data_IF_304798794072
#
_entry.id   IF_304798794072
#
_cell.length_a   1.000
_cell.length_b   1.000
_cell.length_c   1.000
_cell.angle_alpha   90.00
_cell.angle_beta   90.00
_cell.angle_gamma   90.00
#
_symmetry.space_group_name_H-M   'P 1'
#
loop_
_entity.id
_entity.type
_entity.pdbx_description
1 polymer ?
#
# COMPACT_ATOMS: atom_id res chain seq x y z
N UNK A 1 43.33 30.01 -0.15
CA UNK A 1 42.31 30.94 0.48
C UNK A 1 41.44 29.69 1.06
N UNK A 2 41.37 29.91 2.40
CA UNK A 2 40.71 29.56 3.55
C UNK A 2 39.83 28.49 3.52
N UNK A 3 40.17 27.00 4.11
CA UNK A 3 39.11 26.53 4.18
C UNK A 3 38.50 26.10 5.81
N UNK A 4 37.65 26.36 6.06
CA UNK A 4 36.88 26.36 7.50
C UNK A 4 37.14 24.93 7.87
N UNK A 5 37.34 24.24 8.93
CA UNK A 5 36.98 23.19 9.54
C UNK A 5 35.82 23.74 10.71
N UNK A 6 34.92 23.35 11.04
CA UNK A 6 33.73 23.69 12.61
C UNK A 6 34.53 22.07 13.45
N UNK A 7 34.71 22.63 14.72
CA UNK A 7 35.01 21.90 15.38
C UNK A 7 33.78 21.39 16.72
N UNK A 8 33.23 20.39 16.56
CA UNK A 8 32.67 19.85 17.88
C UNK A 8 32.90 18.96 18.98
N UNK A 9 33.54 19.41 19.98
CA UNK A 9 33.95 19.00 21.30
C UNK A 9 32.92 17.89 21.79
N UNK A 10 33.33 16.88 21.93
CA UNK A 10 32.28 16.10 23.31
C UNK A 10 32.99 16.51 24.63
N UNK A 11 31.80 16.17 25.45
CA UNK A 11 32.46 16.58 26.31
C UNK A 11 31.15 15.72 27.67
N UNK A 12 31.48 14.90 27.82
CA UNK A 12 31.42 13.37 28.75
C UNK A 12 31.83 13.53 30.39
N UNK A 13 30.68 13.59 31.26
CA UNK A 13 31.07 13.88 32.87
C UNK A 13 30.07 12.64 33.08
N UNK A 14 30.98 11.80 34.05
CA UNK A 14 30.66 10.54 34.65
C UNK A 14 30.69 10.87 36.31
N UNK A 15 29.84 9.78 36.66
CA UNK A 15 29.97 8.88 37.84
C UNK A 15 29.08 9.97 39.36
N UNK A 16 28.20 9.61 40.26
CA UNK A 16 27.91 8.55 40.85
C UNK A 16 26.80 8.59 42.31
N UNK A 17 25.89 8.09 42.37
CA UNK A 17 25.71 7.49 44.04
C UNK A 17 25.37 7.99 44.94
N UNK A 18 24.05 7.28 45.31
CA UNK A 18 23.88 6.72 46.61
C UNK A 18 22.44 6.12 46.95
N UNK A 19 22.37 4.59 47.32
CA UNK A 19 21.38 4.20 47.96
C UNK A 19 21.51 5.20 49.14
N UNK A 20 19.90 4.47 49.19
CA UNK A 20 18.93 4.38 50.64
C UNK A 20 18.07 4.05 50.17
N UNK A 21 17.41 3.07 52.17
CA UNK A 21 16.60 1.71 51.99
C UNK A 21 15.28 1.81 52.60
N UNK A 22 14.70 1.16 52.34
CA UNK A 22 13.15 0.46 52.69
C UNK A 22 11.93 1.38 53.15
N UNK A 23 11.19 0.62 52.59
CA UNK A 23 10.01 -0.11 53.34
C UNK A 23 9.92 -1.10 52.53
N UNK A 24 9.20 -2.05 53.57
CA UNK A 24 8.35 -3.12 52.92
C UNK A 24 7.30 -3.35 53.73
N UNK A 25 6.06 -3.12 52.85
CA UNK A 25 4.71 -3.40 53.42
C UNK A 25 4.37 -4.67 52.26
N UNK A 26 4.03 -5.50 52.97
CA UNK A 26 2.97 -7.04 52.66
C UNK A 26 1.96 -6.32 51.96
N UNK A 27 1.51 -5.93 50.91
CA UNK A 27 -0.07 -6.01 50.51
C UNK A 27 -0.41 -6.99 49.82
N UNK A 28 -1.35 -8.02 50.28
CA UNK A 28 -1.25 -9.65 49.12
C UNK A 28 -2.60 -9.13 48.49
N UNK A 29 -1.86 -9.17 46.83
CA UNK A 29 -2.64 -8.60 45.64
C UNK A 29 -4.10 -9.76 46.05
N UNK A 30 -5.26 -8.95 45.87
CA UNK A 30 -6.36 -9.47 45.85
C UNK A 30 -6.26 -10.04 44.28
N UNK A 31 -6.53 -11.44 44.12
CA UNK A 31 -7.09 -12.09 42.54
C UNK A 31 -7.89 -10.94 42.56
N UNK A 32 -7.53 -10.44 41.55
CA UNK A 32 -8.21 -10.04 40.02
C UNK A 32 -8.19 -10.95 39.02
N UNK A 33 -9.42 -11.66 38.51
CA UNK A 33 -9.69 -12.78 37.38
C UNK A 33 -8.56 -12.38 36.59
N UNK A 34 -8.21 -13.14 35.86
CA UNK A 34 -6.99 -13.38 34.54
C UNK A 34 -7.99 -13.17 33.81
N UNK A 35 -8.40 -11.86 33.25
CA UNK A 35 -9.25 -12.19 31.93
C UNK A 35 -7.91 -12.85 30.76
N UNK A 36 -7.92 -13.94 31.45
CA UNK A 36 -7.26 -14.71 29.98
C UNK A 36 -7.85 -14.73 28.42
N UNK A 37 -7.11 -13.17 27.67
CA UNK A 37 -7.60 -13.42 26.46
C UNK A 37 -6.94 -14.42 25.37
N UNK A 38 -7.68 -15.79 25.24
CA UNK A 38 -7.15 -16.54 24.66
C UNK A 38 -7.33 -16.07 23.47
N UNK A 39 -5.78 -15.87 22.87
CA UNK A 39 -4.79 -15.50 22.02
C UNK A 39 -5.17 -17.23 21.33
N UNK A 40 -6.21 -16.86 20.25
CA UNK A 40 -6.51 -18.11 19.04
C UNK A 40 -5.35 -18.22 19.05
N UNK A 41 -4.18 -19.42 18.69
CA UNK A 41 -2.97 -19.12 17.80
C UNK A 41 -3.33 -19.77 16.43
N UNK A 42 -3.44 -18.70 15.88
CA UNK A 42 -3.18 -19.12 14.54
C UNK A 42 -1.98 -20.03 14.06
N UNK A 43 -2.92 -20.94 13.69
CA UNK A 43 -1.51 -21.89 12.69
C UNK A 43 -1.43 -21.43 11.27
N UNK A 44 -0.13 -21.77 10.99
CA UNK A 44 -0.17 -20.94 9.41
C UNK A 44 1.63 -21.70 9.19
N UNK A 45 1.15 -22.19 7.16
CA UNK A 45 2.59 -22.74 6.96
C UNK A 45 3.19 -21.20 6.24
N UNK A 46 4.37 -21.61 5.42
CA UNK A 46 5.20 -20.44 4.84
C UNK A 46 5.77 -21.28 4.10
N UNK A 47 5.21 -20.92 2.73
CA UNK A 47 6.00 -21.75 1.21
C UNK A 47 6.44 -20.68 0.39
N UNK A 48 7.64 -21.57 -0.16
CA UNK A 48 8.03 -20.58 -1.37
C UNK A 48 7.36 -20.81 -2.84
N UNK A 49 6.63 -19.83 -4.01
CA UNK A 49 6.14 -19.89 -4.41
C UNK A 49 6.89 -20.07 -5.94
N UNK A 50 7.23 -21.18 -6.36
CA UNK A 50 8.83 -20.83 -7.40
C UNK A 50 7.84 -20.64 -8.82
N UNK A 51 6.73 -20.77 -8.93
CA UNK A 51 6.23 -20.80 -9.64
C UNK A 51 6.04 -19.35 -10.50
N UNK A 52 6.01 -18.65 -9.19
CA UNK A 52 5.58 -16.56 -9.31
C UNK A 52 6.82 -16.33 -9.62
N UNK A 53 7.70 -17.20 -9.12
CA UNK A 53 9.25 -16.63 -9.19
C UNK A 53 9.78 -16.22 -10.18
N UNK A 54 9.70 -17.84 -11.33
CA UNK A 54 9.15 -17.89 -12.36
C UNK A 54 9.01 -16.96 -13.47
N UNK A 55 7.62 -16.50 -13.26
CA UNK A 55 6.83 -15.15 -13.97
C UNK A 55 7.86 -14.21 -13.97
N UNK A 56 8.46 -13.31 -12.82
CA UNK A 56 8.75 -12.34 -12.23
C UNK A 56 10.18 -12.16 -12.78
N UNK A 57 11.37 -13.59 -12.72
CA UNK A 57 12.27 -13.92 -12.85
C UNK A 57 11.92 -13.79 -14.66
N UNK A 58 12.69 -12.45 -15.13
CA UNK A 58 12.72 -11.84 -16.68
C UNK A 58 13.90 -11.34 -17.14
N UNK A 59 14.22 -11.84 -18.09
CA UNK A 59 15.71 -10.74 -18.97
C UNK A 59 15.42 -9.93 -20.44
N UNK A 60 14.22 -9.75 -20.41
CA UNK A 60 13.77 -8.81 -22.06
C UNK A 60 12.37 -8.54 -21.53
N UNK A 61 12.15 -7.32 -21.99
CA UNK A 61 10.74 -6.26 -22.13
C UNK A 61 10.67 -5.85 -21.17
N UNK A 62 9.45 -6.06 -20.30
CA UNK A 62 9.45 -6.00 -18.25
C UNK A 62 10.51 -6.81 -17.63
N UNK A 63 11.32 -6.49 -16.76
CA UNK A 63 12.52 -7.17 -16.38
C UNK A 63 12.67 -6.68 -14.59
N UNK A 64 11.49 -6.10 -14.08
CA UNK A 64 11.39 -5.66 -12.57
C UNK A 64 10.40 -4.55 -12.60
N UNK A 65 9.91 -4.57 -11.40
CA UNK A 65 9.09 -3.73 -11.02
C UNK A 65 8.68 -3.57 -9.51
N UNK A 66 7.89 -2.22 -9.07
CA UNK A 66 8.11 -2.04 -7.85
C UNK A 66 6.48 -1.82 -7.13
N UNK A 67 5.76 -1.86 -5.84
CA UNK A 67 4.79 -1.80 -5.41
C UNK A 67 4.00 -2.87 -5.39
N UNK A 68 3.86 -3.62 -6.55
CA UNK A 68 2.92 -5.08 -6.88
C UNK A 68 1.82 -5.26 -6.12
N UNK A 69 0.32 -4.67 -7.02
CA UNK A 69 -0.64 -4.77 -6.14
C UNK A 69 -1.49 -6.10 -6.94
N UNK A 70 -1.98 -6.74 -6.72
CA UNK A 70 -2.72 -7.79 -6.92
C UNK A 70 -4.48 -7.83 -6.92
N UNK A 71 -5.23 -7.57 -8.14
CA UNK A 71 -6.73 -7.28 -8.23
C UNK A 71 -7.16 -8.53 -8.97
N UNK A 72 -8.26 -9.46 -8.32
CA UNK A 72 -8.81 -9.83 -8.87
C UNK A 72 -9.84 -9.33 -9.62
N UNK A 73 -9.49 -9.75 -10.85
CA UNK A 73 -9.72 -9.26 -12.07
C UNK A 73 -11.99 -9.48 -12.11
N UNK A 74 -12.46 -10.41 -11.47
CA UNK A 74 -13.92 -10.44 -11.63
C UNK A 74 -14.13 -9.58 -10.24
N UNK A 75 -13.64 -8.89 -9.71
CA UNK A 75 -13.63 -8.20 -8.69
C UNK A 75 -14.47 -8.71 -7.33
N UNK A 76 -14.13 -10.05 -6.89
CA UNK A 76 -14.53 -10.98 -6.22
C UNK A 76 -13.54 -11.36 -5.30
N UNK A 77 -13.36 -10.61 -4.22
CA UNK A 77 -11.95 -10.64 -2.81
C UNK A 77 -12.10 -12.21 -2.39
N UNK A 78 -13.50 -12.74 -1.78
CA UNK A 78 -13.76 -13.65 -1.37
C UNK A 78 -14.09 -14.85 -1.68
N UNK A 79 -12.98 -14.76 -2.72
CA UNK A 79 -13.37 -16.35 -3.59
C UNK A 79 -12.67 -17.97 -2.94
N UNK A 80 -13.32 -19.12 -3.17
CA UNK A 80 -12.58 -20.34 -2.92
C UNK A 80 -11.83 -20.30 -4.44
N UNK A 81 -12.43 -20.24 -5.18
CA UNK A 81 -11.44 -20.21 -6.26
C UNK A 81 -10.70 -18.89 -7.18
N UNK A 82 -9.79 -19.65 -7.34
CA UNK A 82 -8.89 -18.51 -8.45
C UNK A 82 -9.39 -17.43 -8.98
N UNK A 83 -8.95 -16.21 -9.05
CA UNK A 83 -9.13 -15.80 -10.14
C UNK A 83 -8.06 -15.10 -11.26
N UNK A 84 -8.51 -14.67 -12.26
CA UNK A 84 -7.55 -14.13 -13.09
C UNK A 84 -7.15 -12.44 -12.49
N UNK A 85 -6.05 -12.37 -12.23
CA UNK A 85 -5.18 -11.02 -11.94
C UNK A 85 -4.57 -10.12 -12.64
N UNK A 86 -5.21 -9.44 -11.96
CA UNK A 86 -4.66 -7.69 -12.79
C UNK A 86 -3.57 -7.40 -11.76
N UNK A 87 -1.86 -7.03 -12.26
CA UNK A 87 -1.37 -6.76 -11.68
C UNK A 87 -0.59 -5.73 -11.89
N UNK A 88 -0.45 -4.66 -10.76
CA UNK A 88 -0.19 -3.15 -11.44
C UNK A 88 1.11 -3.10 -10.83
N UNK A 89 1.93 -2.16 -11.97
CA UNK A 89 3.45 -2.14 -11.16
C UNK A 89 3.47 -0.75 -11.07
N UNK A 90 4.29 -0.24 -9.84
CA UNK A 90 4.89 1.51 -9.95
C UNK A 90 6.36 1.40 -10.93
N UNK A 91 7.06 1.79 -10.76
CA UNK A 91 8.37 2.04 -11.06
C UNK A 91 8.86 1.03 -11.77
N UNK A 92 8.69 0.47 -13.10
CA UNK A 92 9.14 -0.55 -14.15
C UNK A 92 10.52 -0.51 -14.79
N UNK A 93 11.04 -1.83 -14.52
CA UNK A 93 12.28 -1.47 -15.70
C UNK A 93 11.84 -2.45 -16.86
N UNK A 94 12.43 -1.70 -17.61
CA UNK A 94 12.43 -2.32 -19.35
C UNK A 94 13.24 -2.44 -19.93
N UNK A 95 13.62 -3.58 -20.85
CA UNK A 95 15.09 -3.72 -21.56
C UNK A 95 15.59 -4.86 -21.70
N UNK A 96 16.56 -5.45 -22.06
CA UNK A 96 17.41 -6.77 -21.90
C UNK A 96 18.46 -6.64 -20.95
N UNK A 97 18.19 -8.00 -20.57
CA UNK A 97 19.59 -9.00 -19.60
C UNK A 97 20.29 -9.83 -20.26
N UNK A 98 22.00 -9.44 -20.07
CA UNK A 98 22.32 -11.08 -20.91
C UNK A 98 23.66 -11.02 -19.83
N UNK A 99 23.33 -12.61 -19.21
CA UNK A 99 24.08 -12.50 -17.90
C UNK A 99 23.80 -12.01 -17.14
N UNK A 100 24.87 -11.40 -16.08
CA UNK A 100 24.77 -10.20 -15.06
C UNK A 100 24.61 -8.89 -15.33
N UNK A 101 24.57 -8.58 -16.67
CA UNK A 101 24.43 -6.71 -16.96
C UNK A 101 23.13 -7.02 -17.95
N UNK A 102 22.78 -5.76 -17.48
CA UNK A 102 21.95 -4.63 -18.25
C UNK A 102 22.16 -4.31 -19.39
N UNK A 103 21.49 -4.55 -20.58
CA UNK A 103 22.11 -3.57 -22.17
C UNK A 103 22.00 -2.46 -22.07
N UNK A 104 22.78 -1.70 -22.61
CA UNK A 104 22.55 -0.37 -23.09
C UNK A 104 21.04 -0.09 -23.42
N UNK A 105 20.71 1.03 -23.23
CA UNK A 105 18.99 1.34 -23.74
C UNK A 105 17.72 0.70 -23.08
N UNK A 106 17.81 -0.08 -21.69
CA UNK A 106 17.15 0.07 -20.47
C UNK A 106 16.56 1.33 -20.35
N UNK A 107 15.22 1.00 -20.16
CA UNK A 107 14.32 2.32 -19.32
C UNK A 107 13.51 1.87 -18.01
N UNK A 108 13.38 2.88 -17.38
CA UNK A 108 12.26 2.87 -15.91
C UNK A 108 11.42 3.86 -16.47
N UNK A 109 10.24 3.45 -16.52
CA UNK A 109 8.88 3.96 -16.56
C UNK A 109 8.01 4.01 -14.96
N UNK A 110 7.24 4.42 -14.74
CA UNK A 110 6.83 4.52 -13.83
C UNK A 110 5.22 4.24 -13.10
N UNK A 111 4.73 3.57 -14.15
CA UNK A 111 4.10 2.03 -13.69
C UNK A 111 4.08 1.47 -14.92
N UNK A 112 3.46 0.28 -14.54
CA UNK A 112 2.76 -1.08 -15.91
C UNK A 112 2.23 -1.88 -15.20
N UNK A 113 1.25 -2.79 -15.92
CA UNK A 113 0.96 -3.84 -15.21
C UNK A 113 1.01 -5.10 -16.23
N UNK A 114 0.50 -6.58 -15.35
CA UNK A 114 0.22 -7.80 -16.11
C UNK A 114 -1.32 -7.99 -15.71
N UNK A 115 -1.25 -9.25 -16.78
CA UNK A 115 -2.50 -9.85 -16.73
C UNK A 115 -2.50 -11.55 -16.77
N UNK A 116 -2.74 -12.02 -15.62
CA UNK A 116 -2.89 -13.42 -15.26
C UNK A 116 -4.16 -13.92 -15.76
N UNK A 117 -4.11 -14.94 -16.70
CA UNK A 117 -5.56 -15.92 -17.06
C UNK A 117 -5.27 -16.85 -16.24
N UNK A 118 -6.30 -17.44 -14.72
CA UNK A 118 -6.72 -18.31 -14.25
C UNK A 118 -6.69 -20.02 -14.63
N UNK A 119 -6.98 -19.46 -15.94
CA UNK A 119 -7.40 -20.89 -17.18
C UNK A 119 -6.04 -21.46 -17.29
N UNK A 120 -4.82 -20.91 -17.68
CA UNK A 120 -3.26 -20.37 -18.17
C UNK A 120 -2.76 -20.48 -16.97
N UNK A 121 -1.08 -21.45 -17.21
CA UNK A 121 -0.23 -21.37 -16.67
C UNK A 121 0.54 -19.77 -16.06
N UNK A 122 1.09 -19.72 -14.62
CA UNK A 122 1.35 -18.38 -14.53
C UNK A 122 2.51 -17.84 -15.42
N UNK A 123 3.29 -18.33 -15.90
CA UNK A 123 4.18 -18.23 -16.63
C UNK A 123 3.38 -17.47 -18.42
N UNK A 124 2.63 -17.42 -18.66
CA UNK A 124 1.15 -17.31 -19.49
C UNK A 124 1.02 -15.56 -19.33
N UNK A 125 1.26 -14.84 -18.17
CA UNK A 125 0.93 -13.82 -17.51
C UNK A 125 1.48 -13.10 -18.22
N UNK A 126 0.54 -11.86 -19.26
CA UNK A 126 1.23 -10.80 -20.17
C UNK A 126 1.42 -9.68 -19.61
N UNK A 127 2.79 -9.15 -19.66
CA UNK A 127 3.61 -7.81 -19.19
C UNK A 127 2.73 -6.98 -20.41
N UNK A 128 2.06 -5.26 -19.71
CA UNK A 128 1.75 -4.31 -20.97
C UNK A 128 2.13 -3.14 -20.55
N UNK A 129 3.04 -3.07 -21.36
CA UNK A 129 4.14 -1.39 -21.27
C UNK A 129 3.24 -0.90 -22.46
N UNK A 130 3.21 0.16 -22.16
CA UNK A 130 2.30 1.30 -22.82
C UNK A 130 2.84 1.76 -23.62
N UNK A 131 2.88 2.21 -25.11
CA UNK A 131 3.65 3.00 -26.03
C UNK A 131 3.11 4.16 -26.62
N UNK A 132 4.00 4.98 -26.61
CA UNK A 132 4.11 6.44 -27.27
C UNK A 132 3.78 6.40 -28.92
N UNK A 133 2.91 7.43 -29.32
CA UNK A 133 2.69 7.46 -31.01
C UNK A 133 4.66 7.34 -31.72
N UNK A 134 5.59 7.30 -31.41
CA UNK A 134 6.62 6.30 -31.68
C UNK A 134 7.15 5.15 -31.64
N UNK A 135 5.97 4.44 -30.84
CA UNK A 135 5.91 2.77 -30.28
C UNK A 135 7.54 2.51 -29.35
N UNK A 136 7.48 4.05 -28.60
CA UNK A 136 8.80 3.76 -27.40
C UNK A 136 7.98 3.38 -26.22
N UNK A 137 8.31 2.55 -25.58
CA UNK A 137 7.81 2.40 -24.07
C UNK A 137 7.73 3.63 -23.34
N UNK A 138 6.67 3.91 -22.65
CA UNK A 138 5.97 5.12 -21.53
C UNK A 138 5.26 4.77 -20.46
N UNK A 139 4.86 5.66 -19.24
CA UNK A 139 4.48 5.54 -18.34
C UNK A 139 3.48 5.43 -18.75
N UNK A 140 1.81 4.41 -18.45
CA UNK A 140 0.53 3.80 -18.65
C UNK A 140 -0.15 4.86 -18.48
N UNK A 141 0.14 5.06 -17.08
CA UNK A 141 -0.91 5.89 -16.12
C UNK A 141 -0.45 7.71 -15.57
N UNK A 142 -0.13 8.47 -16.41
CA UNK A 142 -0.08 9.48 -15.47
C UNK A 142 -1.19 11.02 -14.97
N UNK A 143 -0.11 11.52 -14.44
CA UNK A 143 -1.13 12.70 -13.46
C UNK A 143 -1.45 13.52 -14.57
N UNK A 144 -2.60 14.16 -15.00
CA UNK A 144 -2.82 15.42 -15.43
C UNK A 144 -2.41 16.80 -15.03
N UNK A 145 -1.47 16.92 -14.00
CA UNK A 145 -1.26 17.59 -13.68
C UNK A 145 0.50 17.87 -14.43
N UNK A 146 0.91 18.99 -14.75
CA UNK A 146 2.20 20.11 -15.28
C UNK A 146 3.37 19.87 -14.22
N UNK A 147 3.35 19.52 -13.40
CA UNK A 147 4.52 19.65 -12.05
C UNK A 147 5.34 18.76 -11.80
N UNK A 148 5.49 18.19 -12.90
CA UNK A 148 6.54 16.91 -13.21
C UNK A 148 6.34 15.55 -12.26
N UNK A 149 4.96 15.58 -11.37
CA UNK A 149 4.78 14.20 -10.77
C UNK A 149 4.55 13.28 -11.77
N UNK A 150 4.48 12.00 -11.35
CA UNK A 150 4.57 10.83 -12.00
C UNK A 150 3.06 10.34 -10.76
N UNK A 151 2.66 9.09 -11.02
CA UNK A 151 1.80 8.19 -10.16
C UNK A 151 2.98 7.16 -9.97
N UNK A 152 3.04 6.56 -8.36
CA UNK A 152 3.12 5.14 -8.00
C UNK A 152 1.72 4.77 -7.63
N UNK A 153 1.49 3.32 -8.34
CA UNK A 153 0.17 2.71 -7.73
C UNK A 153 0.31 2.21 -6.30
N UNK A 154 -1.14 1.85 -5.83
CA UNK A 154 -1.33 1.81 -4.66
C UNK A 154 -2.28 0.45 -5.46
N UNK A 155 -3.31 0.13 -4.09
CA UNK A 155 -4.14 -1.01 -4.21
C UNK A 155 -5.24 -0.29 -5.21
N UNK A 156 -6.66 -1.49 -5.39
CA UNK A 156 -7.64 -1.16 -6.01
C UNK A 156 -8.51 -2.24 -6.26
N UNK A 157 -9.71 -1.98 -7.08
CA UNK A 157 -11.16 -2.73 -6.88
C UNK A 157 -11.44 -2.65 -8.09
N UNK A 158 -12.14 -3.53 -7.96
CA UNK A 158 -13.24 -3.80 -9.66
C UNK A 158 -14.87 -3.19 -9.02
N UNK A 159 -15.11 -2.43 -9.41
CA UNK A 159 -16.51 -2.24 -8.55
C UNK A 159 -17.93 -2.65 -8.85
N UNK A 160 -17.80 -3.92 -8.78
CA UNK A 160 -18.89 -4.68 -9.00
C UNK A 160 -20.52 -4.82 -8.40
N UNK A 161 -21.01 -4.69 -8.77
CA UNK A 161 -22.80 -4.27 -8.43
C UNK A 161 -22.64 -2.60 -8.20
N UNK A 162 -22.07 -1.52 -8.94
CA UNK A 162 -22.10 -0.41 -9.32
C UNK A 162 -21.87 -0.13 -10.78
N UNK A 163 -20.90 0.31 -10.80
CA UNK A 163 -20.51 0.53 -12.61
C UNK A 163 -19.20 -0.01 -13.20
N UNK A 164 -18.63 -1.43 -12.29
CA UNK A 164 -18.14 -2.58 -12.78
C UNK A 164 -17.18 -1.65 -13.46
N UNK A 165 -16.05 -0.50 -12.74
CA UNK A 165 -15.12 0.07 -13.47
C UNK A 165 -14.11 -0.57 -12.16
N UNK A 166 -12.59 -0.47 -12.82
CA UNK A 166 -11.51 -0.68 -12.08
C UNK A 166 -10.95 0.96 -11.20
N UNK A 167 -11.31 0.61 -10.19
CA UNK A 167 -10.89 1.62 -9.87
C UNK A 167 -9.11 1.21 -8.84
N UNK A 168 -8.22 1.94 -9.31
CA UNK A 168 -6.98 2.36 -8.45
C UNK A 168 -6.62 3.74 -7.64
N UNK A 169 -6.15 3.80 -6.55
CA UNK A 169 -5.27 4.31 -6.05
C UNK A 169 -4.06 5.10 -6.16
N UNK A 170 -3.41 5.67 -6.59
CA UNK A 170 -2.14 6.29 -6.94
C UNK A 170 -2.33 7.48 -6.45
N UNK A 171 -0.73 7.08 -5.81
CA UNK A 171 0.34 8.18 -4.95
C UNK A 171 0.81 8.84 -6.23
N UNK A 172 0.86 10.63 -5.89
CA UNK A 172 1.29 11.48 -7.20
C UNK A 172 2.57 11.63 -6.37
N UNK A 173 3.81 11.29 -6.92
CA UNK A 173 5.11 11.73 -6.53
C UNK A 173 5.85 12.67 -7.02
N UNK A 174 6.37 13.15 -6.21
CA UNK A 174 7.57 14.67 -7.62
C UNK A 174 9.22 14.31 -6.84
N UNK A 175 9.94 13.78 -7.95
CA UNK A 175 11.35 14.26 -7.41
C UNK A 175 11.94 15.67 -6.40
N UNK A 176 12.49 15.32 -5.48
CA UNK A 176 13.20 16.89 -4.53
C UNK A 176 14.14 17.48 -5.44
N UNK A 177 14.75 16.22 -6.30
CA UNK A 177 16.23 17.14 -6.99
C UNK A 177 16.84 17.61 -6.13
N UNK A 178 17.37 17.03 -4.44
CA UNK A 178 18.02 16.90 -3.33
C UNK A 178 18.96 15.84 -3.31
N UNK A 179 19.69 15.60 -2.71
CA UNK A 179 21.12 14.79 -2.02
C UNK A 179 19.99 14.21 -1.20
N UNK A 180 18.93 13.47 -1.05
CA UNK A 180 18.61 12.93 0.24
C UNK A 180 18.30 11.05 -0.51
N UNK A 181 18.75 10.71 0.77
CA UNK A 181 18.92 8.99 0.39
C UNK A 181 17.32 8.64 -0.65
N UNK A 182 16.17 9.57 -0.35
CA UNK A 182 15.05 9.09 -1.07
C UNK A 182 14.13 10.76 -1.50
N UNK A 183 15.26 10.82 -2.51
CA UNK A 183 15.27 12.16 -3.21
C UNK A 183 13.49 12.13 -3.87
N UNK A 184 12.11 11.74 -3.49
CA UNK A 184 11.13 11.89 -3.63
C UNK A 184 9.93 12.25 -2.39
N UNK A 185 9.11 12.85 -3.13
CA UNK A 185 8.15 13.26 -2.17
C UNK A 185 6.93 12.70 -2.28
N UNK A 186 5.38 12.61 -1.26
CA UNK A 186 4.32 12.15 -2.21
C UNK A 186 3.86 13.70 -1.84
N UNK A 187 3.18 14.08 -3.16
CA UNK A 187 2.03 15.31 -3.04
C UNK A 187 0.68 14.87 -3.06
N UNK A 188 0.44 14.05 -3.28
CA UNK A 188 -0.95 13.91 -3.02
C UNK A 188 -1.68 12.34 -3.49
N UNK A 189 -2.71 11.91 -3.28
CA UNK A 189 -3.48 10.78 -3.96
C UNK A 189 -4.68 11.49 -4.61
N UNK A 190 -5.01 10.28 -5.95
CA UNK A 190 -6.30 10.42 -6.96
C UNK A 190 -6.65 8.84 -6.60
N UNK A 191 -7.93 9.30 -7.38
CA UNK A 191 -8.93 8.13 -7.54
C UNK A 191 -8.87 7.79 -8.78
N UNK A 192 -7.99 6.82 -9.54
CA UNK A 192 -8.61 6.56 -10.86
C UNK A 192 -9.65 5.65 -11.26
N UNK A 193 -9.91 6.03 -12.53
CA UNK A 193 -11.15 4.91 -12.06
C UNK A 193 -11.10 4.70 -14.03
N UNK A 194 -10.94 3.33 -14.27
CA UNK A 194 -11.02 2.62 -15.89
C UNK A 194 -12.33 2.20 -15.96
N UNK A 195 -13.54 2.53 -17.12
CA UNK A 195 -14.32 1.97 -17.15
C UNK A 195 -14.23 0.64 -18.14
N UNK A 196 -13.01 0.70 -18.71
CA UNK A 196 -13.02 -0.38 -19.85
C UNK A 196 -11.49 -1.04 -19.23
N UNK A 197 -11.46 -1.87 -18.25
CA UNK A 197 -10.18 -2.86 -17.83
C UNK A 197 -10.02 -3.82 -18.62
N UNK A 198 -10.63 -3.94 -19.98
CA UNK A 198 -10.66 -5.10 -20.90
C UNK A 198 -9.37 -4.46 -22.05
N UNK A 199 -8.76 -3.82 -21.88
CA UNK A 199 -8.75 -2.70 -23.38
C UNK A 199 -7.09 -1.85 -22.69
N UNK A 200 -6.27 -2.59 -21.90
CA UNK A 200 -5.00 -2.08 -22.07
C UNK A 200 -4.00 -2.06 -22.88
N UNK A 201 -3.24 -1.00 -23.20
CA UNK A 201 -3.27 0.14 -22.28
C UNK A 201 -4.00 1.12 -22.33
N UNK A 202 -4.62 1.86 -20.97
CA UNK A 202 -5.74 2.64 -20.38
C UNK A 202 -5.93 4.10 -21.20
N UNK A 203 -6.35 4.35 -22.06
CA UNK A 203 -6.71 5.56 -22.99
C UNK A 203 -7.59 6.71 -21.83
N UNK A 204 -9.01 5.88 -21.36
CA UNK A 204 -9.61 7.35 -20.84
C UNK A 204 -10.12 6.67 -19.86
N UNK A 205 -8.89 7.32 -18.24
CA UNK A 205 -8.63 7.56 -17.52
C UNK A 205 -9.24 8.38 -17.04
N UNK A 206 -10.21 8.52 -15.73
CA UNK A 206 -10.75 9.76 -14.96
C UNK A 206 -9.94 9.50 -13.95
N UNK A 207 -9.32 10.51 -13.44
CA UNK A 207 -8.71 10.94 -11.74
C UNK A 207 -9.55 11.93 -11.09
N UNK A 208 -9.66 11.42 -9.94
CA UNK A 208 -10.78 12.12 -8.53
C UNK A 208 -9.28 12.54 -7.71
N UNK A 209 -8.89 13.57 -7.71
CA UNK A 209 -7.69 14.00 -6.41
C UNK A 209 -9.05 13.75 -5.16
N UNK A 210 -8.21 13.29 -3.97
CA UNK A 210 -8.71 12.41 -2.50
C UNK A 210 -8.69 13.59 -1.82
N UNK A 211 -9.32 14.26 -0.68
CA UNK A 211 -8.78 15.77 -0.28
C UNK A 211 -8.21 14.92 0.79
N UNK A 212 -7.77 14.30 1.31
CA UNK A 212 -7.01 13.79 2.81
C UNK A 212 -5.77 14.01 2.75
N UNK A 213 -4.73 14.22 1.66
CA UNK A 213 -3.35 14.15 1.71
C UNK A 213 -3.02 15.91 1.44
N UNK A 214 -3.85 16.86 1.94
CA UNK A 214 -3.66 18.55 2.06
C UNK A 214 -2.60 19.07 2.56
N UNK A 215 -1.54 20.09 2.15
CA UNK A 215 -0.68 20.26 2.74
C UNK A 215 -0.35 21.26 4.03
N UNK A 216 -1.47 21.35 4.25
CA UNK A 216 -2.18 22.33 5.74
C UNK A 216 -2.43 21.23 6.79
N UNK A 217 -2.11 19.90 6.33
CA UNK A 217 -2.69 18.95 7.50
C UNK A 217 -1.69 18.41 8.05
N UNK A 218 -0.56 18.92 7.35
CA UNK A 218 0.90 18.48 8.29
C UNK A 218 1.23 16.99 8.44
N UNK A 219 1.08 16.80 9.67
CA UNK A 219 1.40 15.11 10.22
C UNK A 219 -0.32 14.19 10.45
N UNK A 220 -1.00 15.29 10.01
CA UNK A 220 -2.57 14.69 10.04
C UNK A 220 -3.03 14.33 8.46
N UNK A 221 -2.04 14.30 7.44
CA UNK A 221 -2.23 13.84 6.49
C UNK A 221 -2.73 12.30 5.96
N UNK A 222 -3.55 11.98 5.58
CA UNK A 222 -3.97 10.70 5.00
C UNK A 222 -3.62 10.83 3.72
N UNK A 223 -2.50 9.26 3.89
CA UNK A 223 -2.39 8.01 2.40
C UNK A 223 -3.24 7.32 1.84
N UNK A 224 -4.44 7.42 1.35
CA UNK A 224 -5.02 6.19 1.41
C UNK A 224 -5.04 5.37 -0.05
N UNK A 225 -4.79 4.48 -0.22
CA UNK A 225 -4.66 3.42 -0.68
C UNK A 225 -3.82 1.88 -0.80
N UNK A 226 -3.15 2.06 0.65
CA UNK A 226 -2.14 1.42 1.13
C UNK A 226 -2.78 -0.35 0.92
N UNK A 227 -3.94 -0.65 1.23
CA UNK A 227 -4.94 -1.80 0.93
C UNK A 227 -6.00 -1.59 0.73
N UNK A 228 -6.74 -2.36 -0.03
CA UNK A 228 -8.72 -2.23 -0.33
C UNK A 228 -9.29 -3.69 0.45
N UNK A 229 -10.20 -4.03 0.82
CA UNK A 229 -10.85 -4.26 1.18
C UNK A 229 -12.50 -4.70 0.70
N UNK A 230 -12.81 -5.62 -0.44
CA UNK A 230 -14.27 -5.55 -0.79
C UNK A 230 -14.87 -6.67 0.03
N UNK A 231 -16.16 -6.58 0.11
CA UNK A 231 -17.51 -8.13 0.57
C UNK A 231 -18.24 -7.48 0.15
N UNK A 232 -18.33 -7.87 -0.87
CA UNK A 232 -20.33 -7.44 -1.62
C UNK A 232 -20.98 -8.83 -0.76
N UNK A 233 -20.58 -9.72 -0.42
CA UNK A 233 -21.93 -10.73 0.36
C UNK A 233 -22.47 -10.22 1.62
N UNK A 234 -21.51 -9.47 2.18
CA UNK A 234 -22.10 -8.89 3.94
C UNK A 234 -22.46 -7.64 3.64
N UNK A 235 -21.99 -6.66 3.29
CA UNK A 235 -21.92 -4.81 2.69
C UNK A 235 -22.10 -4.58 1.82
N UNK A 236 -22.41 -3.36 1.67
CA UNK A 236 -22.71 -2.45 0.49
C UNK A 236 -21.22 -1.50 0.16
N UNK A 237 -20.11 -1.60 1.13
CA UNK A 237 -19.23 -0.68 1.24
C UNK A 237 -17.81 -1.69 0.33
N UNK A 238 -17.14 -0.57 0.56
CA UNK A 238 -15.72 -1.03 -0.02
C UNK A 238 -14.78 -0.09 0.84
N UNK A 239 -13.81 -0.63 1.73
CA UNK A 239 -13.36 -0.29 3.22
C UNK A 239 -11.87 0.06 2.30
N UNK A 240 -11.46 1.25 2.80
CA UNK A 240 -10.05 1.87 1.94
C UNK A 240 -9.41 1.94 3.46
N UNK A 241 -7.74 1.53 3.00
CA UNK A 241 -7.18 1.59 4.34
C UNK A 241 -6.06 2.93 4.00
N UNK A 242 -5.85 3.56 4.74
CA UNK A 242 -4.41 4.30 4.55
C UNK A 242 -3.63 4.94 5.75
N UNK A 243 -2.75 5.56 5.50
CA UNK A 243 -1.63 5.54 6.70
C UNK A 243 -1.79 6.92 7.27
N UNK A 244 -1.47 7.25 8.06
CA UNK A 244 -1.49 9.02 8.75
C UNK A 244 0.11 8.74 9.78
N UNK A 245 0.41 9.78 8.94
CA UNK A 245 1.61 10.75 9.88
C UNK A 245 3.35 9.72 9.70
N UNK A 246 4.28 9.72 9.85
CA UNK A 246 5.47 9.40 10.45
C UNK A 246 5.32 8.31 10.61
N UNK A 247 4.51 8.13 11.45
CA UNK A 247 4.36 6.66 12.14
C UNK A 247 3.78 5.63 11.49
N UNK A 248 3.28 6.06 10.52
CA UNK A 248 2.40 5.19 9.54
C UNK A 248 1.29 4.37 9.94
N UNK A 249 0.92 5.05 10.84
CA UNK A 249 -0.15 4.68 11.57
C UNK A 249 -1.60 4.09 10.42
N UNK A 250 -1.69 3.20 10.44
CA UNK A 250 -3.37 2.14 10.06
C UNK A 250 -4.21 3.25 10.19
N UNK A 251 -5.10 3.78 8.77
CA UNK A 251 -6.25 4.17 9.39
C UNK A 251 -7.12 3.50 8.52
N UNK A 252 -8.83 3.69 8.19
CA UNK A 252 -9.42 3.10 7.81
C UNK A 252 -11.43 3.83 7.24
N UNK A 253 -11.46 4.45 6.06
CA UNK A 253 -12.53 4.44 5.26
C UNK A 253 -13.34 3.60 4.81
N UNK A 254 -14.59 3.52 4.84
CA UNK A 254 -15.68 2.99 4.29
C UNK A 254 -16.53 3.89 3.62
N UNK A 255 -16.86 3.50 2.39
CA UNK A 255 -18.18 4.12 1.27
C UNK A 255 -18.98 3.55 0.44
N UNK A 256 -20.04 3.77 0.85
CA UNK A 256 -20.70 2.79 -0.49
C UNK A 256 -20.36 2.84 -1.52
N UNK A 257 -20.52 1.60 -2.35
CA UNK A 257 -20.01 1.52 -4.13
C UNK A 257 -20.64 2.43 -5.08
N UNK A 258 -22.08 2.69 -4.64
CA UNK A 258 -22.12 3.96 -5.87
C UNK A 258 -21.41 5.45 -5.37
N UNK A 259 -20.81 5.44 -4.44
CA UNK A 259 -20.75 6.32 -3.71
C UNK A 259 -19.15 6.99 -3.36
N UNK A 260 -18.03 5.83 -3.79
CA UNK A 260 -16.79 6.14 -3.74
C UNK A 260 -16.46 7.44 -4.21
N UNK A 261 -16.50 8.21 -5.19
CA UNK A 261 -15.93 9.09 -6.19
C UNK A 261 -16.59 10.38 -5.08
N UNK A 262 -17.85 10.41 -3.95
CA UNK A 262 -18.20 11.13 -3.47
C UNK A 262 -17.36 11.29 -2.26
N UNK A 263 -16.22 12.17 -2.14
CA UNK A 263 -15.71 12.67 -1.22
C UNK A 263 -16.08 12.48 0.34
N UNK A 264 -17.44 13.38 0.70
CA UNK A 264 -18.26 13.53 1.75
C UNK A 264 -18.99 12.42 2.05
N UNK A 265 -19.49 11.64 1.23
CA UNK A 265 -19.93 10.29 1.54
C UNK A 265 -19.22 9.32 2.93
N UNK A 266 -17.99 9.47 2.41
CA UNK A 266 -16.69 8.30 3.49
C UNK A 266 -16.61 8.75 4.71
N UNK A 267 -16.94 7.66 5.71
CA UNK A 267 -17.04 7.45 7.21
C UNK A 267 -15.99 6.69 7.53
N UNK A 268 -15.34 7.42 8.48
CA UNK A 268 -14.06 7.23 9.12
C UNK A 268 -14.08 6.54 10.06
N UNK A 269 -12.97 5.20 10.59
CA UNK A 269 -12.88 4.29 11.67
C UNK A 269 -12.81 5.14 12.81
N UNK A 270 -13.47 5.18 13.58
CA UNK A 270 -13.27 5.52 15.01
C UNK A 270 -12.89 3.80 15.88
N UNK A 271 -12.60 4.25 17.03
CA UNK A 271 -12.56 3.05 18.33
C UNK A 271 -13.28 2.09 18.40
N UNK A 272 -15.08 3.07 18.29
CA UNK A 272 -16.09 2.51 18.29
C UNK A 272 -17.01 3.20 17.00
N UNK A 273 -17.35 2.17 15.94
CA UNK A 273 -17.99 2.76 15.24
C UNK A 273 -17.44 3.42 14.02
N UNK A 274 -18.68 4.12 13.37
CA UNK A 274 -18.22 5.30 12.37
C UNK A 274 -18.43 6.38 12.34
N UNK A 275 -17.76 7.41 11.76
CA UNK A 275 -17.99 8.91 11.85
C UNK A 275 -17.70 9.56 10.53
N UNK A 276 -18.25 10.77 10.08
CA UNK A 276 -17.87 11.60 8.84
C UNK A 276 -17.37 12.95 9.33
N UNK A 277 -16.62 12.86 10.49
CA UNK A 277 -15.29 13.81 10.89
C UNK A 277 -14.14 13.14 10.71
N UNK A 278 -13.17 13.34 9.98
CA UNK A 278 -11.88 12.68 9.74
C UNK A 278 -11.22 12.62 10.72
N UNK A 279 -11.42 14.07 11.54
CA UNK A 279 -10.34 14.11 12.96
C UNK A 279 -11.07 13.53 13.80
N UNK A 280 -11.71 12.69 14.05
CA UNK A 280 -11.77 11.62 14.72
C UNK A 280 -11.46 10.45 14.15
N UNK A 281 -10.85 10.17 13.19
CA UNK A 281 -10.29 9.03 12.83
C UNK A 281 -9.35 7.98 13.70
N UNK A 282 -9.73 7.06 14.02
CA UNK A 282 -9.04 6.18 14.98
C UNK A 282 -7.59 5.62 14.25
N UNK A 283 -6.60 5.22 14.81
CA UNK A 283 -5.46 4.83 14.60
C UNK A 283 -5.76 2.84 14.92
N UNK A 284 -5.65 1.89 14.00
CA UNK A 284 -6.07 0.48 13.96
C UNK A 284 -4.95 -0.41 14.31
N UNK A 285 -3.56 0.14 13.87
CA UNK A 285 -2.57 -0.48 14.14
C UNK A 285 -1.21 0.78 13.94
N UNK A 286 -0.12 0.86 13.93
CA UNK A 286 0.91 1.24 13.55
C UNK A 286 2.28 0.91 12.75
N UNK A 287 2.91 1.62 12.16
CA UNK A 287 4.31 1.04 11.70
C UNK A 287 3.99 -0.13 10.83
N UNK A 288 3.06 -0.02 9.56
CA UNK A 288 2.41 -0.70 8.63
C UNK A 288 3.26 0.09 7.21
N UNK A 289 3.44 -1.47 6.56
CA UNK A 289 3.82 -0.60 4.93
C UNK A 289 2.75 -0.19 4.00
N UNK A 290 3.09 0.47 3.04
CA UNK A 290 2.37 0.77 2.52
C UNK A 290 1.73 -0.02 1.05
N UNK A 291 2.13 -1.21 1.48
CA UNK A 291 1.40 -2.20 0.86
C UNK A 291 1.08 -3.39 1.83
N UNK A 292 0.31 -3.27 1.48
CA UNK A 292 -0.95 -4.45 2.70
C UNK A 292 -1.74 -5.41 2.28
N UNK A 293 -2.56 -5.79 2.98
CA UNK A 293 -3.69 -6.92 2.62
C UNK A 293 -4.38 -7.01 3.74
N UNK A 294 -5.85 -6.68 3.98
CA UNK A 294 -7.16 -7.31 4.45
C UNK A 294 -7.51 -8.14 4.48
N UNK A 295 -7.98 -9.18 4.53
CA UNK A 295 -9.34 -10.51 4.63
C UNK A 295 -9.88 -10.76 5.68
N UNK A 296 -10.91 -11.79 5.34
CA UNK A 296 -11.85 -11.83 6.76
C UNK A 296 -11.28 -13.35 6.79
N UNK A 297 -11.06 -13.65 7.98
CA UNK A 297 -11.32 -15.09 8.76
C UNK A 297 -12.22 -15.30 9.70
N UNK A 298 -12.41 -17.20 9.53
CA UNK A 298 -13.75 -17.44 9.83
C UNK A 298 -13.82 -16.37 11.70
N UNK A 299 -15.04 -16.39 12.55
CA UNK A 299 -15.71 -16.03 13.58
C UNK A 299 -15.80 -14.36 13.03
N UNK A 300 -16.06 -14.10 11.76
CA UNK A 300 -16.38 -12.47 11.76
C UNK A 300 -15.07 -11.47 12.18
N UNK A 301 -13.73 -12.36 12.47
CA UNK A 301 -12.71 -11.54 12.42
C UNK A 301 -11.98 -11.06 10.93
N UNK A 302 -10.98 -10.17 10.87
CA UNK A 302 -10.32 -9.52 9.78
C UNK A 302 -8.57 -10.01 10.08
N UNK A 303 -8.13 -10.21 9.46
CA UNK A 303 -6.48 -10.28 9.19
C UNK A 303 -5.72 -9.31 8.37
N UNK A 304 -4.94 -8.38 9.32
CA UNK A 304 -4.55 -7.63 8.43
C UNK A 304 -2.57 -8.31 8.42
N UNK A 305 -2.09 -8.79 7.33
CA UNK A 305 -0.80 -8.76 6.43
C UNK A 305 0.28 -7.70 6.24
N UNK A 306 0.76 -7.43 6.65
CA UNK A 306 2.18 -6.21 6.33
C UNK A 306 3.26 -6.88 6.79
N UNK A 307 4.07 -5.42 6.26
CA UNK A 307 6.13 -6.03 6.33
C UNK A 307 6.13 -4.38 7.27
N UNK A 308 6.66 -4.78 8.63
CA UNK A 308 6.90 -4.21 9.34
C UNK A 308 7.66 -3.04 9.67
N UNK A 309 7.39 -1.43 9.96
CA UNK A 309 8.03 -0.99 9.49
C UNK A 309 8.89 -0.70 8.03
N UNK A 310 7.80 -0.76 7.15
CA UNK A 310 7.74 -0.84 5.45
C UNK A 310 9.40 -1.17 4.94
N UNK A 311 10.57 -1.70 5.56
CA UNK A 311 11.57 -1.75 5.10
C UNK A 311 11.95 -3.57 5.94
N UNK A 312 11.74 -3.69 7.11
CA UNK A 312 12.11 -4.64 7.71
C UNK A 312 12.36 -6.36 7.54
N UNK A 313 12.16 -7.18 7.47
CA UNK A 313 12.22 -8.61 6.51
C UNK A 313 11.14 -9.54 7.23
N UNK A 314 10.25 -8.63 8.18
CA UNK A 314 9.04 -9.25 8.87
C UNK A 314 7.95 -9.05 8.50
N UNK A 315 7.14 -9.91 7.95
CA UNK A 315 5.97 -10.08 7.66
C UNK A 315 5.31 -10.46 9.42
N UNK A 316 3.83 -9.62 9.14
CA UNK A 316 3.27 -9.24 10.60
C UNK A 316 1.95 -9.75 10.24
N UNK A 317 1.31 -10.44 11.07
CA UNK A 317 0.17 -10.59 11.18
C UNK A 317 -0.91 -10.21 12.04
N UNK A 318 -1.97 -9.09 12.14
CA UNK A 318 -2.24 -8.39 13.24
C UNK A 318 -4.37 -8.91 13.01
N UNK A 319 -4.70 -9.68 14.26
CA UNK A 319 -6.02 -10.39 14.25
C UNK A 319 -6.79 -8.84 14.70
N UNK A 320 -8.39 -8.42 13.92
CA UNK A 320 -9.30 -7.29 14.36
C UNK A 320 -10.34 -7.70 13.82
N UNK A 321 -11.59 -7.38 14.86
CA UNK A 321 -12.82 -7.67 14.57
C UNK A 321 -13.78 -5.95 14.16
#
# INVERSE_FOLDING_TARGET
MSVKKIKYLMSLSLFAGLFLIACKDNAEDKDSPDDEKQTETVKFSVERAPEWTRVFKRDSGWFGGDGIFAIPYSGEDTRQEADSIIFLFSDTMVGEITGDSLVPGWKMVNNSMALYNKNTSPESTRFILAKDDKGEVTTMLTPRSNNEEYYWLGDGFVNIGADNALYIFAYRIRNTDTDDLLPFEETGNDLLMINDKDRPPFKDVKAFPIPFFQPDYGSRKISFGVGVYTDPEEDNYVYIYGVRGQRKNLVCARVARGEVKNFRSWEFRKENGWTREREQIASLADSVSNELSVSRIPGGKYALIYQYGGIFPKIYMKIGA
#
